data_IF_368926629943
#
_entry.id   IF_368926629943
#
_cell.length_a   1.000
_cell.length_b   1.000
_cell.length_c   1.000
_cell.angle_alpha   90.00
_cell.angle_beta   90.00
_cell.angle_gamma   90.00
#
_symmetry.space_group_name_H-M   'P 1'
#
loop_
_entity.id
_entity.type
_entity.pdbx_description
1 polymer ?
#
# COMPACT_ATOMS: atom_id res chain seq x y z
N UNK A 1 -27.21 3.41 -6.44
CA UNK A 1 -26.07 2.49 -6.12
C UNK A 1 -24.51 3.11 -5.35
N UNK A 2 -24.44 2.59 -4.61
CA UNK A 2 -23.33 3.99 -4.18
C UNK A 2 -22.78 3.34 -2.57
N UNK A 3 -23.11 2.20 -2.21
CA UNK A 3 -22.32 1.74 -0.85
C UNK A 3 -21.24 0.49 -1.28
N UNK A 4 -21.61 -0.38 -1.73
CA UNK A 4 -20.68 -1.77 -2.61
C UNK A 4 -19.81 -1.02 -3.47
N UNK A 5 -19.78 -0.17 -4.56
CA UNK A 5 -18.65 0.69 -5.13
C UNK A 5 -17.93 1.42 -3.94
N UNK A 6 -17.80 1.65 -3.06
CA UNK A 6 -17.20 2.54 -1.84
C UNK A 6 -16.68 1.56 -1.04
N UNK A 7 -17.24 0.70 -0.96
CA UNK A 7 -16.83 -0.71 -0.02
C UNK A 7 -15.30 -1.65 -0.33
N UNK A 8 -14.94 -1.36 -1.95
CA UNK A 8 -14.11 -2.52 -2.63
C UNK A 8 -13.00 -2.03 -2.40
N UNK A 9 -12.48 -1.46 -1.21
CA UNK A 9 -10.70 -1.37 -1.51
C UNK A 9 -10.35 -2.67 -1.56
N UNK A 10 -9.29 -2.10 -2.41
CA UNK A 10 -8.09 -3.18 -2.87
C UNK A 10 -7.30 -2.92 -1.82
N UNK A 11 -6.46 -3.70 -1.24
CA UNK A 11 -5.09 -3.18 -0.26
C UNK A 11 -4.20 -4.82 -0.65
N UNK A 12 -2.78 -4.26 -1.11
CA UNK A 12 -1.64 -5.17 -0.86
C UNK A 12 -1.21 -5.11 0.93
N UNK A 13 -1.02 -6.42 1.19
CA UNK A 13 -0.41 -6.76 2.41
C UNK A 13 0.52 -7.27 2.50
N UNK A 14 1.60 -6.98 2.88
CA UNK A 14 3.22 -7.50 3.27
C UNK A 14 3.15 -8.20 4.74
N UNK A 15 3.90 -8.95 5.04
CA UNK A 15 4.35 -9.37 6.40
C UNK A 15 5.83 -9.61 6.39
N UNK A 16 6.39 -8.38 6.76
CA UNK A 16 7.64 -8.35 7.24
C UNK A 16 8.49 -8.89 7.86
N UNK A 17 9.76 -10.13 7.56
CA UNK A 17 10.32 -10.70 7.96
C UNK A 17 11.28 -10.09 9.10
N UNK A 18 11.78 -8.96 9.06
CA UNK A 18 12.62 -8.20 9.71
C UNK A 18 11.91 -6.43 10.03
N UNK A 19 12.67 -5.59 10.77
CA UNK A 19 12.57 -4.22 10.28
C UNK A 19 12.84 -3.33 9.30
N UNK A 20 14.44 -4.06 8.82
CA UNK A 20 15.02 -3.97 7.51
C UNK A 20 13.90 -4.12 6.78
N UNK A 21 13.01 -4.68 6.60
CA UNK A 21 12.19 -5.21 5.83
C UNK A 21 10.86 -4.19 5.74
N UNK A 22 10.60 -3.78 7.50
CA UNK A 22 9.50 -2.83 7.66
C UNK A 22 9.54 -1.52 6.98
N UNK A 23 11.50 -1.21 7.33
CA UNK A 23 11.34 0.72 6.79
C UNK A 23 11.91 0.66 5.30
N UNK A 24 12.27 -0.64 4.53
CA UNK A 24 11.94 -0.67 3.20
C UNK A 24 10.35 -0.44 2.60
N UNK A 25 9.48 -1.27 3.07
CA UNK A 25 7.86 -1.01 2.52
C UNK A 25 7.68 -0.04 3.05
N UNK A 26 7.84 0.64 3.87
CA UNK A 26 7.41 2.19 4.42
C UNK A 26 7.81 3.47 3.59
N UNK A 27 9.12 3.18 3.37
CA UNK A 27 9.48 3.91 1.68
C UNK A 27 9.04 4.34 0.57
N UNK A 28 7.83 2.62 0.28
CA UNK A 28 7.46 2.96 -0.43
C UNK A 28 5.76 3.33 -0.52
N UNK A 29 5.04 3.54 0.98
CA UNK A 29 4.09 3.93 1.44
C UNK A 29 3.08 3.15 2.09
N UNK A 30 3.57 1.73 2.57
CA UNK A 30 2.98 1.10 3.31
C UNK A 30 3.09 1.30 4.62
N UNK A 31 2.22 1.17 5.26
CA UNK A 31 1.41 1.56 6.45
C UNK A 31 1.00 0.34 7.46
N UNK A 32 2.01 0.45 8.73
CA UNK A 32 2.04 -0.29 9.77
C UNK A 32 0.03 -0.33 10.30
N UNK A 33 0.11 -1.87 10.06
CA UNK A 33 -1.19 -2.42 10.67
C UNK A 33 -0.88 -2.79 12.52
N UNK A 34 -2.36 -2.99 13.33
CA UNK A 34 -1.82 -3.43 14.12
C UNK A 34 -0.81 -4.48 14.65
N UNK A 35 -0.80 -5.33 13.63
CA UNK A 35 0.05 -6.36 13.38
C UNK A 35 1.43 -5.93 13.55
N UNK A 36 2.71 -5.67 14.60
CA UNK A 36 3.78 -4.84 13.94
C UNK A 36 4.35 -5.33 12.60
N UNK A 37 4.64 -6.54 12.05
CA UNK A 37 4.83 -6.84 11.07
C UNK A 37 4.26 -6.73 9.67
N UNK A 38 2.79 -6.51 9.89
CA UNK A 38 2.26 -6.32 8.83
C UNK A 38 1.60 -5.21 8.72
N UNK A 39 2.13 -4.75 6.65
CA UNK A 39 1.84 -3.54 6.51
C UNK A 39 0.87 -3.20 5.11
N UNK A 40 0.16 -2.68 5.05
CA UNK A 40 -0.37 -2.33 3.89
C UNK A 40 -0.56 -1.47 3.28
N UNK A 41 -1.28 -1.42 2.06
CA UNK A 41 -0.87 -0.36 0.70
C UNK A 41 -2.28 -0.57 -0.23
N UNK A 42 -3.30 0.73 -0.12
CA UNK A 42 -4.11 0.74 -1.35
C UNK A 42 -3.72 0.57 -2.66
N UNK A 43 -4.11 -0.45 -3.52
CA UNK A 43 -4.19 -0.30 -4.81
C UNK A 43 -4.65 0.34 -5.39
N UNK A 44 -5.39 1.53 -5.30
CA UNK A 44 -5.56 2.95 -5.80
C UNK A 44 -4.31 3.86 -5.70
N UNK A 45 -3.58 3.91 -4.38
CA UNK A 45 -2.18 5.06 -3.96
C UNK A 45 -1.29 3.83 -5.24
N UNK A 46 -1.17 3.00 -5.17
CA UNK A 46 -0.05 2.39 -6.12
C UNK A 46 -0.45 2.89 -7.74
N UNK A 47 -1.47 2.48 -8.06
CA UNK A 47 -1.66 2.54 -9.74
C UNK A 47 -1.53 4.78 -9.78
N UNK A 48 -1.49 5.31 -8.62
CA UNK A 48 -1.49 6.82 -9.45
C UNK A 48 -0.20 6.84 -9.03
N UNK A 49 0.81 6.41 -7.92
CA UNK A 49 2.36 6.53 -7.78
C UNK A 49 2.80 5.98 -9.32
N UNK A 50 2.12 5.04 -9.87
CA UNK A 50 2.98 3.90 -11.40
C UNK A 50 2.47 5.61 -12.07
N UNK A 51 1.46 6.28 -12.48
CA UNK A 51 1.23 7.33 -13.17
C UNK A 51 1.87 8.20 -13.33
N UNK A 52 2.11 9.05 -12.16
CA UNK A 52 3.05 9.55 -11.58
C UNK A 52 4.74 9.90 -12.19
N UNK A 53 5.01 8.02 -11.80
CA UNK A 53 6.62 8.11 -12.19
C UNK A 53 6.31 7.89 -14.34
N UNK A 54 5.53 7.76 -14.59
CA UNK A 54 5.76 7.53 -16.18
C UNK A 54 5.56 8.88 -16.77
N UNK A 55 4.89 9.96 -15.81
CA UNK A 55 4.54 11.77 -16.46
C UNK A 55 6.11 12.14 -15.85
N UNK A 56 6.70 11.68 -15.31
CA UNK A 56 8.73 11.81 -14.99
C UNK A 56 9.46 11.90 -15.53
N UNK A 57 9.19 11.04 -16.97
CA UNK A 57 9.81 10.30 -18.11
C UNK A 57 10.08 10.43 -19.41
#
# INVERSE_FOLDING_TARGET
MDASTRAAARFIVVDAIDDAAMLFYRRYGFRSCPNPRRLVRKTSEVNTALKNSDLQN
#
